data_IF_677732180227
#
_entry.id   IF_677732180227
#
_cell.length_a   1.000
_cell.length_b   1.000
_cell.length_c   1.000
_cell.angle_alpha   90.00
_cell.angle_beta   90.00
_cell.angle_gamma   90.00
#
_symmetry.space_group_name_H-M   'P 1'
#
loop_
_entity.id
_entity.type
_entity.pdbx_description
1 polymer ?
#
# COMPACT_ATOMS: atom_id res chain seq x y z
N UNK A 1 14.21 17.41 29.74
CA UNK A 1 12.96 18.06 29.09
C UNK A 1 13.13 19.11 29.09
N UNK A 2 14.00 19.91 27.82
CA UNK A 2 14.50 21.40 28.38
C UNK A 2 13.29 22.04 28.22
N UNK A 3 12.51 21.84 27.72
CA UNK A 3 11.65 23.02 27.75
C UNK A 3 10.77 23.33 29.25
N UNK A 4 10.15 24.17 29.87
CA UNK A 4 10.38 24.94 30.70
C UNK A 4 8.82 24.29 31.34
N UNK A 5 7.92 24.17 30.21
CA UNK A 5 6.77 24.20 30.45
C UNK A 5 6.57 22.25 30.88
N UNK A 6 7.36 21.52 30.08
CA UNK A 6 7.67 20.54 30.31
C UNK A 6 8.06 20.07 32.04
N UNK A 7 9.18 20.62 32.27
CA UNK A 7 9.70 20.85 33.30
C UNK A 7 8.73 20.89 34.55
N UNK A 8 7.59 22.36 34.57
CA UNK A 8 7.08 22.99 35.53
C UNK A 8 6.24 21.67 35.28
N UNK A 9 5.11 21.21 34.57
CA UNK A 9 4.10 19.82 34.79
C UNK A 9 4.64 18.98 35.21
N UNK A 10 5.91 18.14 34.84
CA UNK A 10 6.69 16.58 35.29
C UNK A 10 7.16 17.10 37.00
N UNK A 11 7.46 17.76 37.26
CA UNK A 11 7.99 18.46 38.58
C UNK A 11 6.94 18.53 39.54
N UNK A 12 5.37 18.99 39.13
CA UNK A 12 4.70 19.13 40.26
C UNK A 12 4.16 18.15 39.96
N UNK A 13 3.64 16.87 39.29
CA UNK A 13 2.67 15.67 39.68
C UNK A 13 3.62 14.34 39.64
N UNK A 14 4.89 14.02 39.48
CA UNK A 14 6.00 13.26 39.16
C UNK A 14 7.05 13.28 40.50
N UNK A 15 7.34 11.58 40.79
CA UNK A 15 9.16 11.84 40.86
C UNK A 15 9.59 11.42 39.52
N UNK A 16 10.60 11.86 39.23
CA UNK A 16 11.15 11.78 38.16
C UNK A 16 12.04 11.40 38.21
N UNK A 17 12.75 9.76 37.29
CA UNK A 17 14.04 9.52 37.08
C UNK A 17 14.08 9.18 36.05
N UNK A 18 15.40 8.59 35.78
CA UNK A 18 16.32 8.21 34.04
C UNK A 18 16.79 7.77 34.90
N UNK A 19 16.64 6.34 33.61
CA UNK A 19 17.87 5.32 33.62
C UNK A 19 18.58 4.96 32.36
N UNK A 20 19.65 4.56 32.33
CA UNK A 20 20.67 3.97 31.22
C UNK A 20 19.88 2.34 31.19
N UNK A 21 19.10 2.15 29.94
CA UNK A 21 18.85 0.18 30.33
C UNK A 21 20.20 -0.39 30.15
N UNK A 22 21.12 -0.02 29.81
CA UNK A 22 22.40 -0.89 29.23
C UNK A 22 23.62 -0.72 30.34
N UNK A 23 22.96 -0.13 31.47
CA UNK A 23 24.06 0.14 32.97
C UNK A 23 23.58 0.63 33.95
N UNK A 24 24.01 -0.31 34.87
CA UNK A 24 23.65 -0.74 36.43
C UNK A 24 22.23 -0.97 36.95
N UNK A 25 21.22 -0.50 37.31
CA UNK A 25 20.14 -0.70 37.78
C UNK A 25 19.48 -0.75 36.59
N UNK A 26 19.57 -0.08 35.69
CA UNK A 26 18.94 0.33 34.31
C UNK A 26 18.57 -1.11 33.71
N UNK A 27 19.40 -2.27 33.79
CA UNK A 27 19.82 -3.66 33.16
C UNK A 27 18.30 -4.65 33.95
N UNK A 28 18.18 -4.15 35.21
CA UNK A 28 17.32 -4.52 35.82
C UNK A 28 16.03 -4.56 35.40
N UNK A 29 15.58 -2.97 35.76
CA UNK A 29 14.23 -2.43 35.03
C UNK A 29 13.74 -2.86 33.64
N UNK A 30 15.25 -2.50 32.67
CA UNK A 30 14.75 -3.62 31.38
C UNK A 30 14.25 -4.66 31.47
N UNK A 31 14.78 -5.65 32.45
CA UNK A 31 14.07 -7.19 32.19
C UNK A 31 13.06 -7.07 32.67
N UNK A 32 12.11 -6.01 33.94
CA UNK A 32 11.32 -6.02 35.03
C UNK A 32 10.30 -5.13 33.81
N UNK A 33 10.69 -4.12 32.89
CA UNK A 33 9.95 -3.83 32.14
C UNK A 33 9.76 -3.89 30.71
N UNK A 34 10.03 -4.81 30.17
CA UNK A 34 10.73 -4.85 28.93
C UNK A 34 9.07 -4.98 27.83
N UNK A 35 7.96 -5.62 28.79
CA UNK A 35 7.13 -5.74 27.41
C UNK A 35 6.34 -3.99 27.35
N UNK A 36 7.14 -3.23 27.91
CA UNK A 36 6.55 -2.10 27.83
C UNK A 36 8.17 -0.92 26.79
N UNK A 37 8.72 -1.83 27.09
CA UNK A 37 10.17 -1.14 26.18
C UNK A 37 9.96 -1.36 24.72
N UNK A 38 9.17 -0.55 24.40
CA UNK A 38 9.81 -1.47 22.54
C UNK A 38 10.62 0.08 21.93
N UNK A 39 11.06 1.00 22.72
CA UNK A 39 12.14 1.41 21.81
C UNK A 39 12.69 2.90 22.37
N UNK A 40 13.55 3.66 22.66
CA UNK A 40 13.72 4.93 23.14
C UNK A 40 14.08 5.82 23.16
N UNK A 41 13.86 7.05 23.30
CA UNK A 41 13.36 7.16 24.71
C UNK A 41 11.55 6.76 25.12
N UNK A 42 11.43 5.99 26.23
CA UNK A 42 10.07 5.43 26.62
C UNK A 42 9.71 5.97 27.90
N UNK A 43 9.31 6.60 28.47
CA UNK A 43 8.04 6.68 29.36
C UNK A 43 7.27 6.19 29.94
N UNK A 44 7.44 5.73 31.57
CA UNK A 44 6.73 4.72 32.09
C UNK A 44 5.90 5.15 33.13
N UNK A 45 4.79 5.21 33.41
CA UNK A 45 3.61 6.19 34.35
C UNK A 45 3.74 4.81 35.27
N UNK A 46 4.30 4.93 36.68
CA UNK A 46 4.12 4.16 37.40
C UNK A 46 3.80 4.85 38.53
N UNK A 47 2.72 3.26 39.52
CA UNK A 47 1.83 4.05 40.59
C UNK A 47 3.26 3.26 41.71
N UNK A 48 2.39 3.75 43.21
CA UNK A 48 3.28 3.48 44.43
C UNK A 48 3.92 1.95 44.46
N UNK A 49 3.22 1.19 43.85
CA UNK A 49 3.38 -0.32 44.20
C UNK A 49 4.53 -0.85 42.66
N UNK A 50 4.55 0.25 41.82
CA UNK A 50 5.66 -0.12 40.61
C UNK A 50 5.05 -1.04 39.33
N UNK A 51 3.53 -0.68 39.14
CA UNK A 51 2.98 -1.19 38.45
C UNK A 51 2.82 -0.27 37.78
N UNK A 52 2.61 -0.36 35.84
CA UNK A 52 2.52 0.42 35.14
C UNK A 52 1.27 1.26 34.65
N UNK A 53 0.95 2.02 35.03
CA UNK A 53 -0.04 2.90 34.32
C UNK A 53 -0.43 3.32 33.22
N UNK A 54 0.70 3.96 32.60
CA UNK A 54 0.58 4.28 31.62
C UNK A 54 1.70 4.10 31.11
N UNK A 55 1.79 4.54 29.82
CA UNK A 55 3.18 4.23 28.43
C UNK A 55 3.01 5.23 27.52
N UNK A 56 4.34 5.92 27.63
CA UNK A 56 4.18 6.48 25.88
C UNK A 56 5.86 6.37 25.48
N UNK A 57 5.95 6.35 24.01
CA UNK A 57 7.54 6.06 23.56
C UNK A 57 7.94 6.92 22.32
N UNK A 58 8.67 6.62 21.76
CA UNK A 58 9.84 8.01 20.96
C UNK A 58 9.64 9.20 21.31
N UNK A 59 10.47 10.11 20.47
CA UNK A 59 10.07 11.95 20.54
C UNK A 59 8.78 12.20 20.34
N UNK A 60 8.05 12.89 21.56
CA UNK A 60 7.03 13.53 21.49
C UNK A 60 7.15 15.21 21.75
N UNK A 61 6.54 16.20 20.80
CA UNK A 61 6.25 17.76 21.14
C UNK A 61 5.33 17.76 22.65
N UNK A 62 6.03 19.02 22.84
CA UNK A 62 5.58 19.07 24.20
C UNK A 62 4.57 19.04 25.03
N UNK A 63 3.68 19.69 23.87
CA UNK A 63 2.00 19.37 24.53
C UNK A 63 1.12 18.09 24.53
N UNK A 64 1.58 17.38 23.33
CA UNK A 64 1.30 16.36 23.13
C UNK A 64 1.90 14.83 24.32
N UNK A 65 3.01 15.20 24.55
CA UNK A 65 3.76 14.93 25.70
C UNK A 65 2.78 14.92 26.80
N UNK A 66 3.07 16.31 27.43
CA UNK A 66 1.80 16.44 28.94
C UNK A 66 0.39 16.33 28.56
N UNK A 67 -0.37 16.62 27.11
CA UNK A 67 -1.76 15.62 27.13
C UNK A 67 -1.61 14.53 27.72
N UNK A 68 -0.77 13.57 27.03
CA UNK A 68 -0.73 12.10 26.99
C UNK A 68 -0.26 11.27 28.71
N UNK A 69 0.18 12.05 29.37
CA UNK A 69 0.71 11.96 30.27
C UNK A 69 -0.57 12.55 31.88
N UNK A 70 -1.59 13.29 31.26
CA UNK A 70 -2.25 14.04 31.87
C UNK A 70 -3.91 13.13 31.45
N UNK A 71 -3.80 12.73 30.65
CA UNK A 71 -4.97 11.13 29.97
C UNK A 71 -4.10 10.29 31.30
N UNK A 72 -3.33 10.02 31.13
CA UNK A 72 -2.63 8.78 32.01
C UNK A 72 -3.35 8.62 33.56
N UNK A 73 -3.26 9.96 33.90
CA UNK A 73 -3.71 10.23 35.28
C UNK A 73 -5.06 10.35 35.26
N UNK A 74 -5.93 10.85 34.29
CA UNK A 74 -7.45 10.48 34.36
C UNK A 74 -8.06 9.90 34.14
N UNK A 75 -7.48 8.21 34.22
CA UNK A 75 -8.13 6.90 33.77
C UNK A 75 -8.29 6.62 32.83
N UNK A 76 -7.39 7.61 31.66
CA UNK A 76 -7.66 7.20 29.99
C UNK A 76 -6.06 6.71 30.00
N UNK A 77 -5.49 6.05 30.72
CA UNK A 77 -4.27 5.41 30.59
C UNK A 77 -4.65 3.84 29.53
N UNK A 78 -3.43 3.77 28.79
CA UNK A 78 -3.58 2.39 28.19
C UNK A 78 -4.32 1.24 28.81
N UNK A 79 -3.82 0.77 29.37
CA UNK A 79 -4.23 -0.75 30.02
C UNK A 79 -5.95 -0.53 30.32
N UNK A 80 -5.94 0.63 31.20
CA UNK A 80 -7.34 1.20 31.51
C UNK A 80 -8.68 1.29 30.38
N UNK A 81 -8.08 1.79 29.21
CA UNK A 81 -8.67 1.81 27.66
C UNK A 81 -8.96 0.40 26.57
N UNK A 82 -7.74 -0.32 27.03
CA UNK A 82 -7.68 -1.13 26.65
C UNK A 82 -8.72 -2.41 27.79
N UNK A 83 -8.83 -2.30 28.74
CA UNK A 83 -9.78 -3.23 29.32
C UNK A 83 -11.52 -2.65 28.83
N UNK A 84 -12.01 -1.46 28.55
CA UNK A 84 -13.10 -1.27 28.59
C UNK A 84 -12.87 -1.30 27.03
N UNK A 85 -12.32 -1.60 25.94
CA UNK A 85 -12.28 -2.04 24.23
C UNK A 85 -12.58 -3.97 24.75
N UNK A 86 -12.02 -4.50 25.52
CA UNK A 86 -12.26 -5.57 25.38
C UNK A 86 -13.60 -6.07 26.60
N UNK A 87 -13.93 -5.13 27.36
CA UNK A 87 -15.36 -5.25 27.55
C UNK A 87 -16.78 -5.07 26.72
N UNK A 88 -16.15 -4.48 25.10
CA UNK A 88 -16.98 -4.21 24.27
C UNK A 88 -17.52 -2.96 24.23
N UNK A 89 -16.92 -1.70 24.98
CA UNK A 89 -16.95 -0.48 24.60
C UNK A 89 -16.42 0.10 23.42
N UNK A 90 -17.76 0.36 22.64
CA UNK A 90 -17.06 1.51 21.14
C UNK A 90 -17.76 2.42 20.97
N UNK A 91 -17.71 3.18 21.91
CA UNK A 91 -17.83 4.87 21.36
C UNK A 91 -17.49 5.35 21.23
N UNK A 92 -17.46 6.54 20.74
CA UNK A 92 -16.38 7.25 20.13
C UNK A 92 -15.40 8.05 20.68
N UNK A 93 -15.18 8.45 21.68
CA UNK A 93 -14.52 9.05 22.33
C UNK A 93 -13.42 7.61 23.39
N UNK A 94 -14.05 6.63 23.93
CA UNK A 94 -13.26 5.42 24.42
C UNK A 94 -12.05 4.87 23.17
N UNK A 95 -12.67 5.06 21.67
CA UNK A 95 -12.15 4.27 20.85
C UNK A 95 -11.19 5.18 20.15
N UNK A 96 -11.03 6.75 20.56
CA UNK A 96 -10.31 8.11 20.17
C UNK A 96 -9.26 7.88 21.45
N UNK A 97 -9.21 7.81 22.36
CA UNK A 97 -8.37 7.75 23.72
C UNK A 97 -8.05 6.55 23.51
N UNK A 98 -8.20 5.24 22.75
CA UNK A 98 -7.33 4.11 23.39
C UNK A 98 -6.76 4.21 21.88
N UNK A 99 -6.93 4.81 20.43
CA UNK A 99 -5.84 4.89 19.06
C UNK A 99 -5.22 5.86 19.69
N UNK A 100 -5.58 6.77 20.56
CA UNK A 100 -4.53 7.73 20.83
C UNK A 100 -3.47 7.39 22.16
N UNK A 101 -3.92 6.30 23.03
CA UNK A 101 -3.03 5.64 23.55
C UNK A 101 -1.89 4.77 23.35
N UNK A 102 -2.32 4.04 22.25
CA UNK A 102 -2.10 3.18 21.18
C UNK A 102 -0.84 3.78 20.53
N UNK A 103 -0.95 4.68 19.64
CA UNK A 103 -0.17 5.93 19.12
C UNK A 103 0.63 6.07 19.89
N UNK A 104 0.66 6.82 20.97
CA UNK A 104 1.47 6.90 22.20
C UNK A 104 2.42 6.14 22.26
N UNK A 105 1.95 4.89 22.50
CA UNK A 105 2.57 3.77 23.03
C UNK A 105 3.75 3.12 21.73
N UNK A 106 3.41 3.70 20.43
CA UNK A 106 3.86 2.82 19.46
C UNK A 106 3.72 1.39 19.44
N UNK A 107 2.23 1.11 19.75
CA UNK A 107 1.67 -0.36 19.65
C UNK A 107 0.59 0.03 18.53
N UNK A 108 0.64 -0.14 16.91
CA UNK A 108 -0.02 0.41 16.49
C UNK A 108 -0.43 -0.88 15.47
N UNK A 109 -0.07 -2.12 15.78
CA UNK A 109 -0.71 -3.22 14.94
C UNK A 109 -1.96 -3.56 14.91
N UNK A 110 -2.34 -3.06 15.89
CA UNK A 110 -3.65 -3.56 16.11
C UNK A 110 -4.89 -2.34 15.69
N UNK A 111 -4.65 -1.47 15.53
CA UNK A 111 -5.60 -0.25 15.22
C UNK A 111 -5.95 0.07 14.04
N UNK A 112 -6.10 -0.75 12.66
CA UNK A 112 -6.90 -0.74 11.98
C UNK A 112 -8.06 -1.73 12.09
N UNK A 113 -7.96 -2.91 12.89
CA UNK A 113 -8.79 -4.11 13.50
C UNK A 113 -9.58 -3.01 14.28
N UNK A 114 -9.05 -2.53 15.56
CA UNK A 114 -10.01 -1.39 16.44
C UNK A 114 -10.59 -0.39 15.72
N UNK A 115 -10.62 0.24 14.42
CA UNK A 115 -11.06 1.44 13.59
C UNK A 115 -12.18 0.83 12.75
N UNK A 116 -11.95 -0.69 12.08
CA UNK A 116 -13.01 -1.46 11.67
C UNK A 116 -13.90 -1.88 12.44
N UNK A 117 -13.80 -2.31 13.31
CA UNK A 117 -15.13 -2.72 14.87
C UNK A 117 -15.37 -1.36 15.32
N UNK A 118 -15.11 -0.32 15.39
CA UNK A 118 -15.87 0.69 15.41
C UNK A 118 -16.35 1.55 14.60
N UNK A 119 -16.37 1.26 13.26
CA UNK A 119 -16.85 1.61 12.24
C UNK A 119 -17.98 0.78 11.80
N UNK A 120 -17.91 -0.54 12.25
CA UNK A 120 -18.87 -1.10 11.94
C UNK A 120 -20.00 -1.21 13.52
N UNK A 121 -20.12 -0.12 14.23
CA UNK A 121 -20.68 0.12 15.37
C UNK A 121 -21.37 1.40 14.85
N UNK A 122 -20.89 2.47 13.87
CA UNK A 122 -22.12 3.10 13.82
C UNK A 122 -22.50 3.53 12.03
N UNK A 123 -23.59 4.34 12.36
CA UNK A 123 -24.09 4.18 10.39
C UNK A 123 -23.50 5.51 9.52
N UNK A 124 -23.24 4.46 8.25
CA UNK A 124 -22.39 5.20 7.32
C UNK A 124 -22.28 6.36 7.55
N UNK A 125 -23.25 7.22 7.67
CA UNK A 125 -23.40 8.91 7.57
C UNK A 125 -22.68 10.03 8.39
N UNK A 126 -22.20 8.87 9.54
CA UNK A 126 -21.57 9.23 10.75
C UNK A 126 -20.10 9.44 10.10
N UNK A 127 -19.55 8.72 9.06
CA UNK A 127 -18.17 9.22 8.36
C UNK A 127 -18.01 10.60 7.92
N UNK A 128 -19.47 11.27 7.39
CA UNK A 128 -19.55 12.59 7.46
C UNK A 128 -19.04 13.68 8.29
N UNK A 129 -19.03 12.88 9.62
CA UNK A 129 -18.77 13.87 10.96
C UNK A 129 -17.26 13.97 10.85
N UNK A 130 -16.72 15.09 10.77
CA UNK A 130 -15.20 15.64 10.83
C UNK A 130 -14.29 15.15 12.03
N UNK A 131 -14.97 14.69 13.21
CA UNK A 131 -14.12 14.33 14.42
C UNK A 131 -13.94 12.93 14.07
N UNK A 132 -15.21 12.23 13.53
CA UNK A 132 -14.68 10.80 13.20
C UNK A 132 -13.92 10.55 11.86
N UNK A 133 -14.20 11.39 10.98
CA UNK A 133 -13.23 11.01 9.79
C UNK A 133 -12.19 11.46 9.95
N UNK A 134 -11.59 12.35 10.82
CA UNK A 134 -10.21 12.41 11.63
C UNK A 134 -9.96 11.55 12.32
N UNK A 135 -10.35 10.73 12.71
CA UNK A 135 -9.81 9.23 13.68
C UNK A 135 -10.13 8.03 12.50
N UNK A 136 -11.20 7.80 11.46
CA UNK A 136 -11.11 6.66 10.83
C UNK A 136 -10.84 6.46 9.32
N UNK A 137 -10.99 7.95 8.84
CA UNK A 137 -10.46 8.15 7.42
C UNK A 137 -8.94 7.78 6.43
N UNK A 138 -8.02 7.45 7.16
CA UNK A 138 -7.22 6.93 6.62
C UNK A 138 -7.13 5.61 6.93
N UNK A 139 -7.84 4.87 7.28
CA UNK A 139 -7.85 2.98 7.49
C UNK A 139 -9.08 2.79 6.70
N UNK A 140 -10.04 3.71 6.22
CA UNK A 140 -10.76 2.95 4.78
C UNK A 140 -9.97 2.81 3.32
N UNK A 141 -9.50 1.79 3.25
CA UNK A 141 -8.50 1.73 2.25
C UNK A 141 -8.87 0.08 1.42
N UNK A 142 -9.79 -0.68 2.34
CA UNK A 142 -10.38 -1.55 1.43
C UNK A 142 -11.54 -1.63 0.54
N UNK A 143 -11.88 -1.69 -0.38
CA UNK A 143 -12.64 -1.48 -1.72
C UNK A 143 -14.01 -2.42 -1.36
N UNK A 144 -13.63 -3.50 -0.55
CA UNK A 144 -14.99 -4.42 -0.52
C UNK A 144 -15.67 -4.35 0.79
N UNK A 145 -15.04 -3.16 1.92
CA UNK A 145 -15.81 -2.72 2.85
C UNK A 145 -17.15 -1.65 2.57
N UNK A 146 -17.89 -1.79 3.10
CA UNK A 146 -18.89 -0.43 3.27
C UNK A 146 -18.83 0.44 3.23
N UNK A 147 -17.84 1.17 3.86
CA UNK A 147 -16.90 2.65 4.72
C UNK A 147 -16.46 2.95 3.45
N UNK A 148 -15.37 1.89 2.69
CA UNK A 148 -14.81 2.31 1.39
C UNK A 148 -15.86 2.60 0.31
N UNK A 149 -17.01 1.69 -0.21
CA UNK A 149 -18.03 1.61 -0.93
C UNK A 149 -19.18 3.11 -0.87
N UNK A 150 -19.20 3.14 0.60
CA UNK A 150 -19.58 4.44 1.27
C UNK A 150 -18.99 5.96 0.56
N UNK A 151 -18.26 6.28 1.03
CA UNK A 151 -17.15 7.03 0.94
C UNK A 151 -16.74 7.16 -0.63
N UNK A 152 -16.18 6.51 -1.29
CA UNK A 152 -16.50 6.24 -2.98
C UNK A 152 -17.86 6.92 -3.27
N UNK A 153 -18.94 6.66 -3.20
CA UNK A 153 -20.14 7.12 -3.45
C UNK A 153 -20.19 8.32 -3.43
N UNK A 154 -19.90 8.70 -2.15
CA UNK A 154 -20.21 9.97 -1.53
C UNK A 154 -18.86 10.97 -1.74
N UNK A 155 -17.99 10.66 -2.13
CA UNK A 155 -16.64 11.83 -2.36
C UNK A 155 -16.77 12.90 -2.55
N UNK A 156 -17.63 13.28 -3.23
CA UNK A 156 -17.84 15.04 -3.52
C UNK A 156 -18.55 15.82 -3.00
N UNK A 157 -19.11 14.92 -1.45
CA UNK A 157 -19.67 15.63 -0.26
C UNK A 157 -18.37 15.59 0.59
N UNK A 158 -17.39 14.87 0.33
CA UNK A 158 -16.44 15.28 1.52
C UNK A 158 -15.62 16.26 1.14
N UNK A 159 -15.14 16.85 -0.41
CA UNK A 159 -14.94 18.15 -0.25
C UNK A 159 -15.56 19.25 0.57
N UNK A 160 -16.75 19.46 0.51
CA UNK A 160 -17.52 20.32 0.82
C UNK A 160 -17.84 20.90 2.37
N UNK A 161 -17.89 19.42 2.73
CA UNK A 161 -18.31 19.58 4.51
C UNK A 161 -17.35 19.01 5.38
N UNK A 162 -16.56 18.68 5.13
CA UNK A 162 -15.00 17.92 6.03
C UNK A 162 -13.58 18.56 5.51
N UNK A 163 -13.88 19.82 4.87
CA UNK A 163 -11.97 20.60 4.58
C UNK A 163 -11.60 19.31 4.01
N UNK A 164 -11.75 17.66 3.70
CA UNK A 164 -11.22 17.13 3.42
C UNK A 164 -10.21 17.40 2.09
N UNK A 165 -8.66 17.09 1.31
CA UNK A 165 -8.83 17.63 0.42
C UNK A 165 -8.89 16.49 -0.90
N UNK A 166 -9.61 16.70 -1.48
CA UNK A 166 -9.87 16.12 -2.73
C UNK A 166 -9.10 14.90 -3.31
N UNK A 167 -8.25 15.60 -3.86
CA UNK A 167 -6.91 15.44 -4.51
C UNK A 167 -6.58 13.71 -3.31
N UNK A 168 -6.03 13.80 -1.83
CA UNK A 168 -5.72 13.20 -1.10
C UNK A 168 -6.85 12.06 -0.93
N UNK A 169 -8.00 12.62 -1.31
CA UNK A 169 -9.25 11.16 -0.83
C UNK A 169 -9.22 10.35 -2.20
N UNK A 170 -9.10 10.70 -3.65
CA UNK A 170 -9.34 10.52 -4.49
C UNK A 170 -7.88 9.63 -4.47
N UNK A 171 -6.79 9.66 -4.43
CA UNK A 171 -5.28 8.95 -4.53
C UNK A 171 -6.06 7.62 -3.39
N UNK A 172 -6.24 7.93 -2.20
CA UNK A 172 -5.89 6.85 -1.18
C UNK A 172 -7.33 5.80 -1.60
N UNK A 173 -8.32 6.56 -2.36
CA UNK A 173 -9.55 5.45 -2.89
C UNK A 173 -9.06 4.55 -4.16
N UNK A 174 -8.15 5.61 -5.11
CA UNK A 174 -7.27 4.98 -5.93
C UNK A 174 -6.21 3.77 -6.02
N UNK A 175 -5.35 3.84 -4.25
CA UNK A 175 -4.71 3.00 -4.07
C UNK A 175 -5.40 2.18 -3.55
N UNK A 176 -6.53 2.22 -3.24
CA UNK A 176 -6.93 0.69 -2.13
C UNK A 176 -7.31 -0.05 -3.39
N UNK A 177 -8.22 0.19 -4.17
CA UNK A 177 -8.63 -0.46 -5.43
C UNK A 177 -7.41 -0.79 -6.56
N UNK A 178 -6.62 0.07 -6.68
CA UNK A 178 -5.04 0.12 -7.62
C UNK A 178 -5.01 -1.82 -6.94
N UNK A 179 -4.62 -1.73 -5.57
CA UNK A 179 -3.92 -3.15 -4.94
C UNK A 179 -4.91 -4.67 -5.13
N UNK A 180 -6.34 -3.72 -4.70
CA UNK A 180 -7.44 -5.02 -5.21
C UNK A 180 -7.38 -5.98 -6.29
N UNK A 181 -7.36 -4.31 -7.61
CA UNK A 181 -7.17 -4.92 -8.91
C UNK A 181 -6.12 -5.65 -9.54
N UNK A 182 -4.62 -5.64 -8.57
CA UNK A 182 -3.75 -6.35 -8.74
C UNK A 182 -3.05 -7.38 -8.21
N UNK A 183 -3.80 -6.95 -6.94
CA UNK A 183 -4.08 -8.89 -6.43
C UNK A 183 -5.05 -9.90 -6.96
N UNK A 184 -6.09 -9.25 -7.82
CA UNK A 184 -7.06 -10.35 -8.64
C UNK A 184 -6.18 -11.16 -9.80
N UNK A 185 -5.26 -9.40 -10.59
CA UNK A 185 -4.48 -10.33 -11.31
C UNK A 185 -3.00 -11.24 -11.30
N UNK A 186 -2.67 -10.79 -9.87
CA UNK A 186 -1.76 -11.95 -9.26
C UNK A 186 -2.38 -13.29 -9.41
N UNK A 187 -3.31 -13.48 -8.02
CA UNK A 187 -4.11 -14.74 -7.99
C UNK A 187 -4.47 -15.32 -9.15
N UNK A 188 -4.94 -14.63 -10.02
CA UNK A 188 -5.97 -14.90 -11.24
C UNK A 188 -4.70 -15.88 -12.23
N UNK A 189 -2.99 -15.10 -12.09
CA UNK A 189 -2.20 -15.60 -13.14
C UNK A 189 -1.67 -16.55 -12.16
N UNK A 190 -1.95 -16.86 -11.12
CA UNK A 190 -1.06 -18.14 -10.56
C UNK A 190 -1.28 -19.12 -9.86
N UNK A 191 -2.88 -19.16 -10.24
CA UNK A 191 -3.66 -20.65 -10.24
C UNK A 191 -4.85 -21.02 -11.16
N UNK A 192 -4.51 -22.16 -10.76
CA UNK A 192 -6.22 -23.17 -11.63
C UNK A 192 -6.90 -23.56 -10.99
N UNK A 193 -7.21 -23.43 -9.49
CA UNK A 193 -8.21 -23.37 -8.74
C UNK A 193 -9.20 -22.60 -9.29
N UNK A 194 -10.56 -23.63 -9.82
CA UNK A 194 -11.77 -23.41 -9.82
C UNK A 194 -12.73 -22.25 -8.64
N UNK A 195 -12.25 -22.60 -7.64
CA UNK A 195 -13.26 -21.76 -6.34
C UNK A 195 -12.27 -20.47 -6.08
N UNK A 196 -10.95 -20.57 -5.90
CA UNK A 196 -10.56 -19.19 -5.80
C UNK A 196 -10.59 -18.46 -7.16
N UNK A 197 -10.51 -19.05 -8.41
CA UNK A 197 -11.16 -18.38 -9.43
C UNK A 197 -12.08 -17.44 -9.42
N UNK A 198 -13.40 -18.29 -9.48
CA UNK A 198 -14.79 -17.84 -8.63
C UNK A 198 -14.62 -16.53 -7.86
N UNK A 199 -13.75 -16.86 -6.85
CA UNK A 199 -13.62 -16.01 -5.39
C UNK A 199 -13.41 -14.62 -6.18
N UNK A 200 -12.53 -14.57 -6.78
CA UNK A 200 -11.41 -13.24 -7.51
C UNK A 200 -12.97 -13.36 -8.50
N UNK A 201 -13.29 -13.67 -9.36
CA UNK A 201 -14.31 -13.09 -10.60
C UNK A 201 -15.25 -12.33 -9.67
N UNK A 202 -15.86 -12.77 -8.77
CA UNK A 202 -17.25 -12.23 -7.47
C UNK A 202 -16.31 -10.64 -7.05
N UNK A 203 -14.63 -10.78 -6.83
CA UNK A 203 -14.51 -9.20 -6.16
C UNK A 203 -14.27 -8.76 -7.56
N UNK A 204 -13.53 -8.89 -8.81
CA UNK A 204 -13.34 -8.31 -9.90
C UNK A 204 -15.20 -7.63 -10.09
N UNK A 205 -16.30 -8.37 -10.10
CA UNK A 205 -17.24 -8.03 -10.36
C UNK A 205 -17.91 -6.76 -9.55
N UNK A 206 -17.54 -6.79 -8.13
CA UNK A 206 -17.53 -5.69 -7.25
C UNK A 206 -16.57 -4.29 -7.96
N UNK A 207 -15.29 -4.33 -8.23
CA UNK A 207 -14.74 -3.32 -8.42
C UNK A 207 -15.08 -2.53 -9.77
N UNK A 208 -15.51 -3.37 -10.65
CA UNK A 208 -16.32 -3.36 -12.02
C UNK A 208 -17.60 -2.17 -11.81
N UNK A 209 -18.27 -2.72 -11.05
CA UNK A 209 -19.54 -1.66 -10.63
C UNK A 209 -19.08 -0.73 -10.19
N UNK A 210 -18.13 -0.36 -9.36
CA UNK A 210 -17.98 1.14 -8.65
C UNK A 210 -17.02 1.53 -10.05
N UNK A 211 -16.04 0.86 -10.35
CA UNK A 211 -15.30 1.91 -11.86
C UNK A 211 -16.46 2.10 -12.41
N UNK A 212 -17.08 1.85 -13.25
CA UNK A 212 -18.24 1.98 -14.32
C UNK A 212 -19.01 3.28 -13.59
N UNK A 213 -19.48 3.75 -12.44
CA UNK A 213 -19.95 4.17 -11.90
C UNK A 213 -19.24 6.16 -11.74
N UNK A 214 -17.87 6.11 -11.63
CA UNK A 214 -16.95 6.75 -11.17
C UNK A 214 -16.01 7.58 -12.52
N UNK A 215 -16.52 8.66 -12.42
CA UNK A 215 -15.85 9.85 -13.16
C UNK A 215 -14.43 10.11 -13.33
N UNK A 216 -13.85 10.06 -12.31
CA UNK A 216 -12.08 9.82 -11.48
C UNK A 216 -11.53 9.19 -12.95
N UNK A 217 -10.31 10.35 -13.14
CA UNK A 217 -9.14 9.78 -13.98
C UNK A 217 -8.72 8.68 -14.13
N UNK A 218 -8.36 8.49 -13.02
CA UNK A 218 -7.06 6.97 -12.22
C UNK A 218 -8.18 5.60 -12.61
N UNK A 219 -9.66 5.59 -12.42
CA UNK A 219 -10.18 4.45 -12.39
C UNK A 219 -10.41 4.04 -14.13
N UNK A 220 -10.15 5.11 -15.39
CA UNK A 220 -10.54 4.08 -16.34
C UNK A 220 -9.66 2.93 -16.46
N UNK A 221 -8.45 3.60 -16.17
CA UNK A 221 -7.03 2.42 -16.12
C UNK A 221 -7.36 1.27 -15.37
N UNK A 222 -7.85 1.25 -14.35
CA UNK A 222 -7.83 -0.23 -13.43
C UNK A 222 -9.08 -1.04 -14.01
N UNK A 223 -10.15 -0.38 -14.69
CA UNK A 223 -10.99 -1.13 -15.22
C UNK A 223 -10.38 -1.52 -16.48
N UNK A 224 -9.39 -1.03 -17.69
CA UNK A 224 -8.79 -1.66 -18.77
C UNK A 224 -8.24 -3.20 -18.33
N UNK A 225 -7.46 -2.60 -16.73
CA UNK A 225 -6.57 -3.57 -16.32
C UNK A 225 -7.62 -5.34 -15.80
N UNK A 226 -8.59 -4.89 -15.68
CA UNK A 226 -9.86 -5.93 -14.85
C UNK A 226 -10.18 -6.68 -16.40
N UNK A 227 -10.62 -5.66 -17.39
CA UNK A 227 -11.50 -6.24 -18.55
C UNK A 227 -10.09 -7.03 -19.41
N UNK A 228 -8.49 -6.41 -19.63
CA UNK A 228 -7.79 -7.52 -20.04
C UNK A 228 -7.74 -8.61 -19.40
N UNK A 229 -7.25 -8.77 -17.61
CA UNK A 229 -7.28 -10.16 -17.13
C UNK A 229 -8.45 -10.48 -17.01
N UNK A 230 -9.95 -10.67 -17.74
CA UNK A 230 -11.23 -11.20 -17.92
C UNK A 230 -11.02 -11.76 -19.70
N UNK A 231 -10.42 -10.74 -20.00
CA UNK A 231 -9.94 -11.68 -21.93
C UNK A 231 -8.83 -12.67 -21.39
N UNK A 232 -7.75 -12.32 -21.11
CA UNK A 232 -6.77 -13.59 -20.44
C UNK A 232 -7.19 -14.60 -19.88
N UNK A 233 -8.49 -14.57 -18.95
CA UNK A 233 -9.15 -16.11 -18.35
C UNK A 233 -9.79 -16.69 -19.45
N UNK A 234 -10.81 -15.86 -20.32
CA UNK A 234 -11.28 -16.20 -21.72
C UNK A 234 -10.49 -16.88 -23.02
N UNK A 235 -8.89 -16.69 -23.14
CA UNK A 235 -8.67 -16.93 -24.06
C UNK A 235 -8.91 -16.25 -24.81
N UNK A 236 -9.49 -14.86 -24.88
CA UNK A 236 -9.27 -13.79 -25.81
C UNK A 236 -8.55 -13.17 -25.76
N UNK A 237 -7.28 -13.30 -26.66
CA UNK A 237 -6.68 -12.83 -26.96
C UNK A 237 -6.54 -11.20 -27.91
N UNK A 238 -7.39 -11.30 -28.81
CA UNK A 238 -8.45 -10.34 -29.47
C UNK A 238 -8.58 -8.86 -28.76
N UNK A 239 -9.56 -9.69 -27.82
CA UNK A 239 -10.30 -8.57 -26.68
C UNK A 239 -8.91 -8.21 -25.75
N UNK A 240 -8.25 -9.08 -25.50
CA UNK A 240 -7.08 -8.57 -24.78
C UNK A 240 -6.38 -7.08 -25.50
N UNK A 241 -5.95 -7.49 -26.65
CA UNK A 241 -5.15 -6.02 -27.50
C UNK A 241 -6.44 -5.25 -27.34
N UNK A 242 -7.75 -5.48 -27.74
CA UNK A 242 -8.49 -4.26 -28.19
C UNK A 242 -8.40 -3.04 -26.63
N UNK A 243 -8.46 -4.13 -25.49
CA UNK A 243 -8.49 -3.14 -24.35
C UNK A 243 -7.24 -2.48 -24.56
N UNK A 244 -6.45 -2.89 -24.85
CA UNK A 244 -4.96 -2.23 -24.59
C UNK A 244 -4.78 -1.09 -25.36
N UNK A 245 -5.03 -1.09 -26.64
CA UNK A 245 -5.58 0.29 -27.78
C UNK A 245 -6.44 1.20 -27.32
N UNK A 246 -7.44 0.24 -26.67
CA UNK A 246 -8.18 1.58 -26.39
C UNK A 246 -7.52 2.31 -24.87
N UNK A 247 -6.70 1.90 -23.75
CA UNK A 247 -6.83 2.38 -23.10
C UNK A 247 -5.35 3.78 -23.42
N UNK A 248 -4.41 2.80 -24.53
CA UNK A 248 -3.68 3.60 -25.42
C UNK A 248 -4.30 5.00 -25.97
N UNK A 249 -5.54 5.17 -26.38
CA UNK A 249 -6.14 5.63 -27.30
C UNK A 249 -6.61 6.98 -26.15
N UNK A 250 -6.86 6.67 -25.13
CA UNK A 250 -7.13 7.52 -24.26
C UNK A 250 -6.23 8.25 -23.46
N UNK A 251 -4.79 7.83 -23.63
CA UNK A 251 -3.22 7.93 -22.97
C UNK A 251 -3.59 7.88 -21.31
N UNK A 252 -3.97 6.58 -21.44
CA UNK A 252 -4.56 6.12 -19.66
C UNK A 252 -2.78 5.20 -19.73
N UNK A 253 -2.18 4.67 -20.68
CA UNK A 253 -0.93 3.55 -20.55
C UNK A 253 0.21 4.74 -19.37
N UNK A 254 0.61 4.49 -18.76
CA UNK A 254 1.76 4.58 -18.24
C UNK A 254 2.48 3.22 -18.59
N UNK A 255 3.79 3.37 -19.91
CA UNK A 255 4.50 1.84 -20.13
C UNK A 255 5.45 1.51 -19.37
N UNK A 256 6.04 2.42 -18.24
CA UNK A 256 6.88 1.89 -16.95
C UNK A 256 6.28 0.76 -16.52
N UNK A 257 5.05 1.46 -15.81
CA UNK A 257 4.31 0.54 -14.38
C UNK A 257 3.42 -0.37 -15.30
N UNK A 258 2.56 -0.06 -16.32
CA UNK A 258 1.28 -0.33 -16.30
C UNK A 258 1.12 -2.09 -17.28
N UNK A 259 2.22 -1.67 -18.44
CA UNK A 259 1.91 -2.76 -19.49
C UNK A 259 3.41 -3.23 -19.15
N UNK A 260 4.46 -3.91 -18.80
CA UNK A 260 5.31 -4.58 -18.61
C UNK A 260 5.38 -5.66 -19.90
N UNK A 261 6.14 -6.07 -20.38
CA UNK A 261 6.27 -6.62 -22.17
C UNK A 261 5.38 -7.91 -21.65
N UNK A 262 5.22 -8.40 -20.43
CA UNK A 262 4.35 -9.71 -20.08
C UNK A 262 3.14 -9.90 -20.91
N UNK A 263 2.12 -8.67 -20.81
CA UNK A 263 0.82 -8.50 -21.73
C UNK A 263 1.06 -8.51 -22.97
N UNK A 264 2.39 -8.04 -23.80
CA UNK A 264 2.00 -8.27 -25.30
C UNK A 264 3.09 -9.51 -25.75
N UNK A 265 3.72 -9.51 -24.64
CA UNK A 265 4.58 -10.95 -25.16
C UNK A 265 3.58 -12.04 -24.47
N UNK A 266 2.42 -12.55 -24.00
CA UNK A 266 0.94 -12.97 -24.21
C UNK A 266 0.56 -13.17 -25.15
N UNK A 267 -0.14 -12.21 -26.08
CA UNK A 267 -0.42 -11.63 -26.84
C UNK A 267 0.39 -12.56 -28.18
N UNK A 268 1.08 -11.55 -28.62
CA UNK A 268 2.37 -12.25 -29.53
C UNK A 268 2.59 -13.46 -29.20
N UNK A 269 2.38 -14.56 -28.28
CA UNK A 269 2.98 -15.76 -27.96
C UNK A 269 1.66 -16.41 -28.90
N UNK A 270 0.76 -16.05 -28.71
CA UNK A 270 -0.59 -16.59 -28.86
C UNK A 270 -1.54 -16.36 -30.50
N UNK A 271 -1.61 -14.86 -30.79
CA UNK A 271 -2.30 -14.25 -31.70
C UNK A 271 -1.75 -15.34 -33.26
N UNK A 272 -2.72 -15.20 -33.99
CA UNK A 272 -2.40 -15.92 -35.23
C UNK A 272 -2.11 -14.17 -36.51
N UNK A 273 -2.99 -13.25 -35.84
CA UNK A 273 -3.21 -11.95 -36.73
C UNK A 273 -1.82 -11.51 -36.70
N UNK A 274 -1.53 -11.06 -38.12
CA UNK A 274 -0.59 -10.33 -38.47
C UNK A 274 -0.40 -8.59 -38.20
N UNK A 275 -1.91 -8.24 -38.26
CA UNK A 275 -2.04 -6.79 -38.22
C UNK A 275 -1.88 -6.57 -36.29
N UNK A 276 -2.31 -7.46 -35.85
CA UNK A 276 -1.90 -7.29 -34.07
C UNK A 276 -0.51 -7.22 -34.08
N UNK A 277 -0.07 -8.26 -34.37
CA UNK A 277 1.51 -8.08 -34.34
C UNK A 277 2.32 -6.86 -34.83
N UNK A 278 1.60 -6.27 -36.07
CA UNK A 278 2.44 -5.30 -36.91
C UNK A 278 2.25 -3.60 -35.77
N UNK A 279 1.38 -4.33 -35.83
CA UNK A 279 0.72 -2.67 -34.35
C UNK A 279 1.24 -2.85 -32.81
N UNK A 280 1.25 -4.34 -32.78
CA UNK A 280 2.44 -3.65 -31.09
C UNK A 280 3.49 -3.39 -31.15
N UNK A 281 4.40 -4.10 -32.77
CA UNK A 281 5.28 -3.54 -32.85
C UNK A 281 5.90 -1.81 -33.08
N UNK A 282 4.60 -1.71 -33.78
CA UNK A 282 4.38 0.42 -33.71
C UNK A 282 4.37 1.01 -32.56
N UNK A 283 3.63 0.38 -31.73
CA UNK A 283 3.32 0.86 -30.45
C UNK A 283 4.87 0.73 -29.65
N UNK A 284 5.26 -0.37 -29.81
CA UNK A 284 7.16 -0.44 -29.12
C UNK A 284 7.94 0.72 -29.61
N UNK A 285 7.99 0.58 -31.08
CA UNK A 285 8.80 1.21 -31.64
C UNK A 285 8.86 2.51 -31.50
N UNK A 286 7.46 3.60 -30.94
CA UNK A 286 6.95 4.92 -30.44
C UNK A 286 7.90 4.77 -29.12
N UNK A 287 7.60 3.84 -28.54
CA UNK A 287 8.39 3.98 -27.03
C UNK A 287 9.51 3.81 -27.48
N UNK A 288 10.47 2.98 -27.70
CA UNK A 288 11.83 3.12 -27.84
C UNK A 288 12.73 4.77 -28.37
N UNK A 289 11.63 5.60 -29.15
CA UNK A 289 12.18 6.58 -29.57
C UNK A 289 12.53 7.73 -27.65
N UNK A 290 11.53 6.94 -26.87
CA UNK A 290 11.49 8.11 -25.82
C UNK A 290 12.43 6.97 -24.10
N UNK A 291 13.07 5.61 -24.82
CA UNK A 291 13.69 5.03 -23.85
C UNK A 291 14.99 5.31 -24.26
N UNK A 292 15.54 6.01 -25.15
CA UNK A 292 16.95 6.55 -24.61
C UNK A 292 16.99 7.46 -23.40
N UNK A 293 16.13 7.50 -22.48
CA UNK A 293 15.91 8.48 -21.28
C UNK A 293 15.84 7.42 -20.11
N UNK A 294 15.23 6.02 -20.60
CA UNK A 294 14.71 4.54 -19.24
C UNK A 294 16.07 4.13 -18.89
N UNK A 295 16.20 4.08 -17.50
CA UNK A 295 17.38 3.97 -17.20
C UNK A 295 17.81 2.59 -16.39
N UNK A 296 16.68 2.13 -16.74
CA UNK A 296 16.54 0.47 -15.90
C UNK A 296 17.26 -0.71 -17.15
N UNK A 297 18.31 -1.38 -17.10
CA UNK A 297 18.67 -2.75 -17.71
C UNK A 297 17.60 -3.51 -18.18
N UNK A 298 16.33 -3.72 -17.15
CA UNK A 298 15.31 -5.33 -16.78
C UNK A 298 14.38 -4.62 -17.99
N UNK A 299 14.00 -3.32 -17.85
CA UNK A 299 13.16 -3.26 -18.81
C UNK A 299 12.97 -3.11 -20.43
N UNK A 300 15.25 -2.63 -20.42
CA UNK A 300 15.56 -2.97 -21.94
C UNK A 300 15.87 -4.41 -22.73
N UNK A 301 15.96 -5.01 -21.37
CA UNK A 301 16.23 -6.82 -21.46
C UNK A 301 14.55 -7.42 -22.50
N UNK A 302 13.64 -6.95 -21.30
CA UNK A 302 12.27 -7.63 -21.59
C UNK A 302 11.77 -6.84 -23.07
N UNK A 303 11.79 -5.48 -23.53
CA UNK A 303 11.18 -5.37 -24.59
C UNK A 303 12.39 -5.98 -25.23
N UNK A 304 13.44 -6.24 -25.39
CA UNK A 304 14.56 -6.70 -26.42
C UNK A 304 13.81 -8.50 -26.87
N UNK A 305 13.57 -8.95 -25.79
CA UNK A 305 13.02 -10.39 -25.53
C UNK A 305 11.70 -10.63 -26.72
N UNK A 306 10.76 -9.05 -26.21
CA UNK A 306 9.53 -9.48 -26.87
C UNK A 306 9.19 -8.77 -28.85
N UNK A 307 10.47 -7.80 -28.62
CA UNK A 307 10.80 -7.52 -30.31
C UNK A 307 11.12 -8.98 -30.82
N UNK A 308 12.19 -9.42 -30.67
CA UNK A 308 12.70 -10.65 -30.90
C UNK A 308 11.46 -11.67 -31.48
N UNK A 309 10.75 -11.93 -30.20
CA UNK A 309 9.67 -12.81 -30.73
C UNK A 309 8.20 -12.17 -31.79
N UNK A 310 8.71 -11.13 -31.60
CA UNK A 310 7.22 -10.22 -32.48
C UNK A 310 8.01 -10.20 -33.94
N UNK A 311 9.37 -10.42 -34.33
CA UNK A 311 9.97 -10.54 -35.47
C UNK A 311 9.74 -11.99 -35.87
N UNK A 312 10.36 -12.69 -35.13
CA UNK A 312 10.21 -14.45 -35.62
C UNK A 312 8.92 -14.13 -36.16
N UNK A 313 7.72 -14.71 -34.94
CA UNK A 313 6.15 -14.23 -35.67
C UNK A 313 6.00 -13.73 -37.26
N UNK A 314 6.38 -12.49 -37.12
CA UNK A 314 6.16 -11.92 -38.26
C UNK A 314 7.42 -12.73 -39.50
N UNK A 315 8.12 -13.35 -39.48
CA UNK A 315 9.25 -13.84 -40.39
C UNK A 315 9.86 -12.97 -40.60
N UNK A 316 9.93 -12.33 -40.12
CA UNK A 316 11.63 -11.27 -40.43
C UNK A 316 13.15 -11.74 -39.74
N UNK A 317 13.63 -12.81 -40.21
CA UNK A 317 14.39 -13.66 -39.70
C UNK A 317 15.58 -13.40 -38.84
N UNK A 318 16.13 -11.86 -40.00
CA UNK A 318 17.31 -10.97 -39.50
C UNK A 318 17.17 -10.18 -38.70
N UNK A 319 15.93 -9.64 -38.45
CA UNK A 319 15.60 -8.49 -37.49
C UNK A 319 15.47 -9.22 -35.73
N UNK A 320 15.08 -10.62 -36.01
CA UNK A 320 14.65 -11.20 -34.58
C UNK A 320 16.10 -11.49 -34.31
N UNK A 321 17.03 -11.84 -35.43
CA UNK A 321 18.45 -12.39 -34.51
C UNK A 321 19.27 -10.66 -34.10
N UNK A 322 18.82 -9.77 -35.05
CA UNK A 322 19.26 -9.04 -34.27
C UNK A 322 19.52 -8.23 -33.12
N UNK A 323 18.20 -8.49 -33.02
CA UNK A 323 16.81 -8.34 -31.55
C UNK A 323 17.43 -9.14 -30.20
N UNK A 324 17.62 -10.46 -30.89
CA UNK A 324 18.28 -11.55 -29.76
C UNK A 324 19.25 -11.04 -29.35
N UNK A 325 20.41 -10.72 -30.26
CA UNK A 325 21.56 -10.42 -29.97
C UNK A 325 21.74 -9.72 -28.56
N UNK A 326 21.32 -8.15 -29.19
CA UNK A 326 20.92 -7.52 -28.18
C UNK A 326 20.28 -7.91 -26.55
N UNK A 327 19.25 -8.78 -26.37
CA UNK A 327 18.88 -9.10 -25.56
C UNK A 327 19.85 -10.07 -24.86
N UNK A 328 21.02 -10.94 -25.17
CA UNK A 328 22.00 -11.74 -24.72
C UNK A 328 23.22 -10.74 -24.15
N UNK A 329 23.26 -9.28 -25.03
CA UNK A 329 24.30 -8.99 -24.37
C UNK A 329 23.94 -7.87 -23.14
N UNK A 330 22.64 -7.58 -23.13
CA UNK A 330 22.19 -6.87 -21.79
C UNK A 330 21.99 -8.09 -20.44
N UNK A 331 21.68 -9.23 -21.22
CA UNK A 331 21.40 -10.75 -20.13
C UNK A 331 23.36 -10.43 -19.30
N UNK A 332 24.36 -10.68 -20.21
CA UNK A 332 25.74 -10.93 -19.93
C UNK A 332 25.89 -9.67 -18.63
N UNK A 333 25.63 -8.51 -19.66
CA UNK A 333 26.21 -7.64 -18.72
C UNK A 333 25.18 -7.15 -17.52
N UNK A 334 24.30 -7.63 -17.42
CA UNK A 334 23.57 -7.82 -15.96
C UNK A 334 24.19 -8.69 -14.67
N UNK A 335 24.75 -10.10 -15.74
CA UNK A 335 25.21 -11.34 -14.86
C UNK A 335 26.66 -10.78 -14.25
N UNK A 336 27.34 -10.11 -15.32
CA UNK A 336 28.74 -9.37 -15.00
C UNK A 336 28.58 -8.83 -13.51
N UNK A 337 27.75 -7.33 -14.10
CA UNK A 337 27.05 -6.67 -12.64
C UNK A 337 26.60 -7.31 -11.36
N UNK A 338 25.94 -8.45 -11.80
CA UNK A 338 25.47 -9.55 -10.14
C UNK A 338 26.96 -10.06 -9.36
N UNK A 339 27.81 -10.19 -10.18
CA UNK A 339 28.97 -10.98 -9.94
C UNK A 339 30.17 -10.48 -9.08
N UNK A 340 30.07 -9.39 -9.74
CA UNK A 340 31.21 -7.88 -8.89
C UNK A 340 30.16 -7.33 -7.67
N UNK A 341 28.52 -7.43 -7.85
CA UNK A 341 28.19 -6.76 -6.51
C UNK A 341 28.01 -7.83 -5.18
N UNK A 342 27.85 -9.38 -5.78
CA UNK A 342 28.16 -10.56 -4.16
C UNK A 342 29.81 -10.89 -4.64
N UNK A 343 30.80 -10.64 -5.12
CA UNK A 343 31.94 -10.92 -4.78
C UNK A 343 32.19 -12.85 -5.14
N UNK A 344 31.75 -12.54 -6.35
CA UNK A 344 32.58 -14.10 -7.02
C UNK A 344 33.76 -13.89 -7.31
N UNK A 345 34.39 -13.18 -7.60
CA UNK A 345 35.81 -12.55 -8.17
C UNK A 345 37.06 -12.92 -6.52
N UNK A 346 36.55 -13.65 -5.68
CA UNK A 346 37.43 -13.95 -4.22
C UNK A 346 38.34 -15.33 -4.61
N UNK A 347 38.11 -16.08 -5.39
CA UNK A 347 38.64 -17.49 -5.74
C UNK A 347 39.72 -17.59 -7.07
N UNK A 348 40.34 -16.51 -7.71
CA UNK A 348 41.77 -16.97 -8.27
C UNK A 348 42.73 -15.58 -7.76
N UNK A 349 43.13 -16.18 -6.36
CA UNK A 349 44.72 -15.48 -6.67
C UNK A 349 45.27 -16.63 -5.85
#
# INVERSE_FOLDING_TARGET
FPQKQVGDFFNAHFVNVKYDMEKGDGKMLREKYKEYIIGFPTLLLLDGDGNVVHQMAGYQKAENLIAGMKAGMEGKSLPALQKKYEAGVRDFETIRDYVAALNGAFKRENIPTIISEFIATIPMEKLKDKEIWNLVGKYITDPYSEAYQYVFKEIEKYQYRMDVNRYDLERQLADGMGRAVKEIIRVTTSTTDPDTLKMMAEKADILRGMLIQNTVKRFPMLLCKLRINDCRLAGDVEGMYSWIMFADDLNLLNYENDFRGDTYMYITERTKDKKVLNSILDVIGKQQEKEDQVKSDLVKQNYYDLIATLYTRLGQKDKAVDARKKYEQLEEEKKAAMRKLFGADKDEK
#
